data_IF_361217549710
#
_entry.id   IF_361217549710
#
_cell.length_a   1.000
_cell.length_b   1.000
_cell.length_c   1.000
_cell.angle_alpha   90.00
_cell.angle_beta   90.00
_cell.angle_gamma   90.00
#
_symmetry.space_group_name_H-M   'P 1'
#
loop_
_entity.id
_entity.type
_entity.pdbx_description
1 polymer ?
#
# COMPACT_ATOMS: atom_id res chain seq x y z
N UNK A 1 -8.95 11.59 8.80
CA UNK A 1 -8.41 11.93 7.47
C UNK A 1 -7.53 10.65 7.40
N UNK A 2 -7.75 10.32 6.05
CA UNK A 2 -7.64 8.96 5.33
C UNK A 2 -5.96 8.53 5.19
N UNK A 3 -6.10 7.28 5.25
CA UNK A 3 -4.45 7.03 5.07
C UNK A 3 -4.35 6.44 3.86
N UNK A 4 -3.03 6.69 2.86
CA UNK A 4 -2.63 6.88 1.69
C UNK A 4 -1.45 5.58 1.84
N UNK A 5 -2.34 4.64 1.02
CA UNK A 5 -1.19 3.33 0.87
C UNK A 5 -0.45 2.85 -0.35
N UNK A 6 0.90 3.08 -0.22
CA UNK A 6 2.02 2.93 -1.15
C UNK A 6 2.58 1.25 -1.28
N UNK A 7 1.94 0.45 -2.66
CA UNK A 7 2.33 -0.77 -2.22
C UNK A 7 3.27 -1.14 -3.47
N UNK A 8 4.28 -1.65 -3.18
CA UNK A 8 5.33 -2.66 -3.85
C UNK A 8 4.64 -3.73 -3.81
N UNK A 9 4.10 -4.01 -5.00
CA UNK A 9 3.40 -5.21 -5.45
C UNK A 9 4.79 -6.41 -6.10
N UNK A 10 5.53 -5.74 -6.26
CA UNK A 10 6.79 -6.99 -6.93
C UNK A 10 7.21 -8.08 -5.33
N UNK A 11 7.19 -6.97 -4.62
CA UNK A 11 7.51 -7.81 -3.33
C UNK A 11 6.58 -8.67 -2.69
N UNK A 12 4.84 -7.46 -2.11
CA UNK A 12 4.26 -8.02 -1.66
C UNK A 12 2.63 -8.84 -2.62
N UNK A 13 2.84 -8.53 -3.74
CA UNK A 13 2.04 -9.12 -4.59
C UNK A 13 0.52 -8.51 -4.35
N UNK A 14 -0.48 -9.34 -5.01
CA UNK A 14 -2.30 -8.68 -4.61
C UNK A 14 -2.70 -8.25 -3.29
N UNK A 15 -1.41 -8.23 -2.36
CA UNK A 15 -2.62 -8.14 -0.55
C UNK A 15 -2.89 -6.90 -0.97
N UNK A 16 -2.66 -5.95 -2.11
CA UNK A 16 -3.43 -4.71 -2.35
C UNK A 16 -5.04 -4.61 -2.54
N UNK A 17 -5.45 -6.01 -2.89
CA UNK A 17 -7.05 -6.37 -2.93
C UNK A 17 -7.41 -6.05 -1.37
N UNK A 18 -7.29 -7.41 -0.60
CA UNK A 18 -8.35 -7.31 0.15
C UNK A 18 -8.05 -5.90 1.18
N UNK A 19 -6.79 -5.23 0.94
CA UNK A 19 -6.31 -4.10 1.60
C UNK A 19 -7.50 -2.92 0.93
N UNK A 20 -7.36 -2.92 0.00
CA UNK A 20 -8.36 -1.92 -1.05
C UNK A 20 -9.82 -2.17 -0.72
N UNK A 21 -10.51 -3.73 -0.13
CA UNK A 21 -11.75 -3.63 -0.27
C UNK A 21 -12.47 -3.67 1.57
N UNK A 22 -11.19 -3.15 1.82
CA UNK A 22 -11.32 -3.54 4.05
C UNK A 22 -11.23 -1.85 4.12
N UNK A 23 -10.66 -1.12 3.15
CA UNK A 23 -10.02 0.16 3.07
C UNK A 23 -11.21 1.55 3.49
N UNK A 24 -11.09 1.92 4.48
CA UNK A 24 -12.36 3.56 4.37
C UNK A 24 -12.51 3.99 3.72
N UNK A 25 -13.44 5.10 3.10
CA UNK A 25 -13.78 5.74 1.83
C UNK A 25 -13.09 7.10 2.12
N UNK A 26 -11.90 7.44 2.77
CA UNK A 26 -10.88 8.94 2.45
C UNK A 26 -9.76 8.04 1.85
N UNK A 27 -9.51 6.60 2.73
CA UNK A 27 -8.32 5.77 2.19
C UNK A 27 -8.26 5.94 0.70
N UNK A 28 -6.41 6.03 0.24
CA UNK A 28 -6.24 5.42 -0.98
C UNK A 28 -4.86 4.17 -1.11
N UNK A 29 -5.44 3.54 -2.46
CA UNK A 29 -4.09 2.92 -2.63
C UNK A 29 -3.39 2.82 -3.70
N UNK A 30 -2.55 2.95 -3.69
CA UNK A 30 -1.48 3.09 -4.92
C UNK A 30 -0.24 1.87 -5.25
N UNK A 31 -0.81 1.30 -6.19
CA UNK A 31 -0.59 -0.15 -6.43
C UNK A 31 1.22 0.16 -7.39
N UNK A 32 1.93 0.35 -6.92
CA UNK A 32 3.48 0.21 -7.73
C UNK A 32 3.39 -1.29 -8.37
N UNK A 33 3.71 -1.20 -9.71
CA UNK A 33 3.94 -2.33 -9.92
C UNK A 33 4.84 -2.40 -11.39
N UNK A 34 5.49 -3.63 -11.79
CA UNK A 34 6.15 -3.80 -13.21
C UNK A 34 5.90 -4.77 -13.44
N UNK A 35 6.38 -5.59 -14.66
CA UNK A 35 6.22 -6.59 -15.15
C UNK A 35 6.70 -7.73 -14.63
N UNK A 36 6.75 -7.64 -13.14
CA UNK A 36 7.69 -8.61 -12.60
C UNK A 36 6.87 -8.92 -11.32
N UNK A 37 5.84 -8.12 -11.35
CA UNK A 37 5.08 -8.18 -10.48
C UNK A 37 3.91 -9.27 -10.32
N UNK A 38 3.78 -10.07 -9.12
CA UNK A 38 2.90 -11.59 -9.17
C UNK A 38 1.71 -11.37 -9.79
N UNK A 39 1.37 -12.32 -10.57
CA UNK A 39 0.05 -12.74 -10.94
C UNK A 39 -1.20 -11.83 -9.87
N UNK A 40 -2.62 -12.02 -9.96
CA UNK A 40 -3.69 -11.76 -8.91
C UNK A 40 -4.25 -13.37 -9.22
N UNK A 41 -4.49 -13.79 -7.41
CA UNK A 41 -5.31 -14.74 -7.66
C UNK A 41 -6.63 -14.75 -8.14
N UNK A 42 -7.62 -16.07 -8.34
CA UNK A 42 -9.04 -15.75 -8.83
C UNK A 42 -10.01 -14.86 -7.77
N UNK A 43 -9.95 -15.32 -6.62
CA UNK A 43 -10.67 -14.38 -5.21
C UNK A 43 -10.59 -13.42 -5.53
N UNK A 44 -8.92 -12.62 -5.64
CA UNK A 44 -8.72 -11.14 -5.71
C UNK A 44 -9.26 -10.41 -6.84
N UNK A 45 -9.51 -10.77 -8.11
CA UNK A 45 -10.08 -10.65 -8.90
C UNK A 45 -11.65 -10.51 -8.96
N UNK A 46 -12.19 -12.06 -8.13
CA UNK A 46 -13.77 -11.54 -8.23
C UNK A 46 -14.25 -10.59 -6.98
N UNK A 47 -12.77 -10.14 -5.57
CA UNK A 47 -13.15 -9.26 -5.06
C UNK A 47 -13.38 -8.16 -5.50
N UNK A 48 -12.16 -7.10 -6.36
CA UNK A 48 -11.97 -6.85 -7.35
C UNK A 48 -13.35 -6.12 -8.00
N UNK A 49 -14.18 -7.17 -9.16
CA UNK A 49 -15.21 -6.60 -9.80
C UNK A 49 -16.21 -6.53 -9.26
N UNK A 50 -16.32 -7.00 -7.61
CA UNK A 50 -17.34 -6.46 -6.91
C UNK A 50 -17.38 -5.65 -6.02
N UNK A 51 -15.99 -4.60 -5.58
CA UNK A 51 -15.82 -3.27 -4.64
C UNK A 51 -16.41 -2.13 -6.10
N UNK A 52 -16.97 -1.23 -5.80
CA UNK A 52 -16.99 0.30 -6.10
C UNK A 52 -15.58 0.91 -5.60
N UNK A 53 -14.69 0.52 -5.30
CA UNK A 53 -13.33 1.11 -4.58
C UNK A 53 -12.40 0.86 -6.15
N UNK A 54 -11.38 1.95 -6.37
CA UNK A 54 -10.66 2.03 -7.05
C UNK A 54 -9.22 2.24 -6.78
N UNK A 55 -8.06 1.57 -7.10
CA UNK A 55 -6.39 1.44 -7.13
C UNK A 55 -6.32 2.44 -7.80
N UNK A 56 -5.24 3.37 -7.69
CA UNK A 56 -4.51 4.26 -8.88
C UNK A 56 -3.52 3.07 -8.83
N UNK A 57 -3.21 2.94 -10.46
CA UNK A 57 -1.67 1.86 -10.47
C UNK A 57 -0.73 3.01 -11.39
N UNK A 58 0.47 2.51 -10.66
CA UNK A 58 1.59 3.09 -11.16
C UNK A 58 2.83 2.41 -11.88
N UNK A 59 2.44 2.27 -13.20
CA UNK A 59 3.41 1.46 -13.76
C UNK A 59 5.27 1.82 -13.65
N UNK A 60 5.77 1.33 -13.15
CA UNK A 60 7.32 1.78 -12.84
C UNK A 60 8.33 1.04 -13.95
N UNK A 61 8.97 2.01 -13.81
CA UNK A 61 10.13 1.54 -15.22
C UNK A 61 10.97 0.56 -14.55
N UNK A 62 11.61 -0.52 -15.10
CA UNK A 62 11.91 -1.79 -15.03
C UNK A 62 13.89 -1.29 -14.67
N UNK A 63 14.26 -2.62 -13.53
CA UNK A 63 15.58 -2.16 -13.11
C UNK A 63 15.59 -2.18 -11.88
N UNK A 64 17.42 -2.20 -11.40
CA UNK A 64 17.79 -2.72 -9.90
C UNK A 64 17.07 -1.87 -9.24
N UNK A 65 16.09 -2.33 -8.28
CA UNK A 65 15.41 -1.16 -6.93
C UNK A 65 14.91 0.08 -7.56
N UNK A 66 14.25 -0.06 -8.90
CA UNK A 66 13.68 0.65 -9.70
C UNK A 66 12.54 1.41 -9.10
N UNK A 67 11.53 0.02 -9.11
CA UNK A 67 10.52 0.65 -8.30
C UNK A 67 10.81 1.26 -6.62
N UNK A 68 11.87 0.86 -5.96
CA UNK A 68 12.03 1.41 -4.71
C UNK A 68 12.20 2.87 -4.70
N UNK A 69 13.08 3.46 -5.41
CA UNK A 69 13.10 4.90 -5.95
C UNK A 69 12.33 5.45 -6.45
N UNK A 70 11.54 4.80 -7.44
CA UNK A 70 9.92 5.37 -8.08
C UNK A 70 8.82 5.90 -6.67
N UNK A 71 8.94 4.78 -6.15
CA UNK A 71 7.60 4.74 -4.87
C UNK A 71 8.32 5.66 -3.72
N UNK A 72 9.51 5.66 -3.35
CA UNK A 72 9.86 6.51 -2.63
C UNK A 72 9.88 8.45 -3.13
N UNK A 73 10.33 8.29 -4.45
CA UNK A 73 10.34 9.66 -5.56
C UNK A 73 8.87 10.03 -5.22
N UNK A 74 7.74 9.63 -5.26
CA UNK A 74 6.12 9.57 -5.54
C UNK A 74 5.32 10.18 -3.95
N UNK A 75 5.87 9.53 -2.76
CA UNK A 75 5.65 9.62 -1.82
C UNK A 75 6.64 10.90 -1.37
N UNK A 76 7.10 11.39 -1.36
CA UNK A 76 8.13 12.91 -1.35
C UNK A 76 7.00 13.67 -2.31
N UNK A 77 6.98 13.05 -3.11
CA UNK A 77 6.18 14.20 -3.85
C UNK A 77 4.35 14.66 -3.25
N UNK A 78 4.12 13.70 -2.85
CA UNK A 78 2.79 13.73 -2.30
C UNK A 78 2.75 14.06 -0.73
N UNK A 79 3.70 13.62 -0.26
CA UNK A 79 3.97 14.41 0.74
C UNK A 79 4.28 15.96 0.86
N UNK A 80 4.70 16.70 -0.02
CA UNK A 80 4.81 18.21 -0.33
C UNK A 80 3.32 18.81 -0.53
N UNK A 81 2.21 18.22 -0.72
CA UNK A 81 1.00 18.37 -1.09
C UNK A 81 0.21 18.33 -0.68
N UNK A 82 0.71 17.20 0.11
CA UNK A 82 -0.79 16.67 1.09
C UNK A 82 -0.04 16.29 2.54
N UNK A 83 0.29 17.36 3.58
CA UNK A 83 1.06 16.97 4.95
C UNK A 83 -0.31 16.01 6.24
N UNK A 84 -1.80 16.33 6.11
CA UNK A 84 -2.80 16.02 6.44
C UNK A 84 -2.93 14.33 6.91
N UNK A 85 -2.21 13.49 5.88
CA UNK A 85 -2.69 12.56 5.75
C UNK A 85 -1.39 11.08 6.09
N UNK A 86 -1.65 10.11 6.73
CA UNK A 86 -0.78 9.16 7.05
C UNK A 86 -0.12 8.47 5.62
N UNK A 87 0.91 8.26 5.54
CA UNK A 87 1.66 7.29 4.33
C UNK A 87 2.05 5.87 5.09
N UNK A 88 1.48 5.15 4.15
CA UNK A 88 1.76 3.41 5.32
C UNK A 88 2.79 3.23 3.68
N UNK A 89 3.38 2.72 3.59
CA UNK A 89 4.54 1.82 2.41
C UNK A 89 4.31 0.18 2.86
N UNK A 90 3.15 -0.03 1.74
CA UNK A 90 3.42 -1.61 2.18
C UNK A 90 4.90 -2.66 1.47
N UNK A 91 5.50 -3.43 1.92
CA UNK A 91 6.54 -4.05 1.70
C UNK A 91 7.53 -4.22 2.46
N UNK A 92 7.80 -5.84 2.26
CA UNK A 92 8.47 -6.26 3.31
C UNK A 92 10.01 -5.81 3.23
N UNK A 93 10.54 -5.16 2.00
CA UNK A 93 11.91 -4.73 1.77
C UNK A 93 12.30 -3.46 3.15
N UNK A 94 12.82 -4.05 4.16
CA UNK A 94 13.13 -2.86 5.07
C UNK A 94 14.11 -1.83 4.45
N UNK A 95 14.43 -1.93 3.93
CA UNK A 95 15.38 -0.72 2.95
C UNK A 95 14.34 0.62 3.07
N UNK A 96 13.34 0.02 3.13
CA UNK A 96 12.10 1.61 3.12
C UNK A 96 12.35 2.06 4.00
N UNK A 97 12.82 1.42 5.10
CA UNK A 97 12.62 1.97 6.68
C UNK A 97 13.80 2.88 6.87
N UNK A 98 14.65 3.48 5.98
CA UNK A 98 15.34 4.92 5.57
C UNK A 98 14.84 5.90 5.37
N UNK A 99 13.91 5.36 4.82
CA UNK A 99 12.40 6.83 4.04
C UNK A 99 11.92 7.20 5.24
N UNK A 100 11.48 6.23 6.29
CA UNK A 100 10.53 6.02 6.95
C UNK A 100 11.23 7.06 8.34
N UNK A 101 12.91 6.50 8.38
CA UNK A 101 13.16 7.81 9.54
C UNK A 101 13.69 9.09 8.76
N UNK A 102 13.45 9.04 8.03
CA UNK A 102 13.93 10.06 7.03
C UNK A 102 13.20 11.24 7.42
N UNK A 103 12.09 11.10 7.06
CA UNK A 103 10.45 11.47 7.15
C UNK A 103 10.19 11.49 8.44
N UNK A 104 10.21 10.82 9.78
CA UNK A 104 10.08 11.18 10.58
C UNK A 104 10.95 12.12 11.49
N UNK A 105 12.30 12.19 11.15
CA UNK A 105 13.40 14.05 11.12
C UNK A 105 12.44 14.57 10.79
N UNK A 106 11.37 14.71 9.59
CA UNK A 106 10.66 15.89 9.24
C UNK A 106 8.95 15.65 9.73
N UNK A 107 9.17 14.98 10.82
CA UNK A 107 7.99 14.97 11.63
C UNK A 107 6.86 14.66 10.55
N UNK A 108 6.98 13.77 9.65
CA UNK A 108 5.77 13.36 8.83
C UNK A 108 5.34 12.07 8.78
N UNK A 109 3.87 12.17 9.21
CA UNK A 109 3.44 10.39 9.54
C UNK A 109 3.60 9.25 8.57
N UNK A 110 5.13 8.74 7.82
CA UNK A 110 5.37 7.65 7.22
C UNK A 110 5.61 6.62 7.58
N UNK A 111 4.89 5.54 7.59
CA UNK A 111 5.46 4.31 8.04
C UNK A 111 5.29 3.35 7.08
N UNK A 112 6.20 1.72 7.76
CA UNK A 112 5.94 0.62 6.83
C UNK A 112 5.26 -0.39 7.18
N UNK A 113 4.33 -1.01 6.48
CA UNK A 113 3.91 -2.21 6.85
C UNK A 113 4.01 -3.11 6.00
N UNK A 114 4.53 -4.78 6.78
CA UNK A 114 5.10 -5.51 6.03
C UNK A 114 3.99 -6.35 5.26
N UNK A 115 3.81 -7.41 4.72
CA UNK A 115 2.94 -8.56 4.24
C UNK A 115 2.27 -8.90 5.46
N UNK A 116 3.20 -10.24 6.11
CA UNK A 116 2.45 -10.38 7.17
C UNK A 116 1.62 -9.41 8.25
N UNK A 117 2.26 -8.20 8.36
CA UNK A 117 1.07 -7.27 9.52
C UNK A 117 0.33 -6.75 9.08
N UNK A 118 0.13 -6.81 7.21
CA UNK A 118 -1.11 -6.19 6.62
C UNK A 118 -2.20 -7.66 6.82
N UNK A 119 -1.39 -8.80 6.42
CA UNK A 119 -2.28 -9.93 6.79
C UNK A 119 -2.94 -9.70 7.77
N UNK A 120 -2.53 -9.85 9.16
CA UNK A 120 -2.85 -9.66 10.18
C UNK A 120 -3.66 -8.64 10.78
N UNK A 121 -3.61 -7.69 9.77
CA UNK A 121 -4.54 -6.68 10.28
C UNK A 121 -5.96 -6.66 9.51
N UNK A 122 -5.39 -7.31 8.09
CA UNK A 122 -7.15 -7.65 7.38
C UNK A 122 -7.78 -8.36 8.33
N UNK A 123 -7.13 -9.79 8.52
CA UNK A 123 -7.57 -10.78 9.10
C UNK A 123 -8.79 -10.53 10.52
N UNK A 124 -7.65 -9.53 11.30
CA UNK A 124 -8.29 -8.85 12.59
C UNK A 124 -9.77 -7.97 12.45
N UNK A 125 -10.00 -7.02 11.21
CA UNK A 125 -10.49 -6.55 10.96
C UNK A 125 -12.13 -7.17 10.52
N UNK A 126 -11.42 -8.51 9.87
CA UNK A 126 -12.94 -9.65 9.26
C UNK A 126 -13.56 -10.16 10.65
N UNK A 127 -13.05 -10.20 11.44
CA UNK A 127 -13.50 -11.09 12.85
C UNK A 127 -13.95 -10.24 13.36
N UNK A 128 -13.73 -8.97 13.23
CA UNK A 128 -14.21 -7.60 14.20
C UNK A 128 -15.96 -7.44 13.43
N UNK A 129 -15.76 -7.33 12.31
CA UNK A 129 -17.64 -7.34 11.51
C UNK A 129 -17.70 -8.40 11.60
N UNK A 130 -17.43 -9.72 12.00
CA UNK A 130 -18.04 -10.64 12.19
C UNK A 130 -18.60 -10.90 13.23
N UNK A 131 -18.18 -10.33 14.76
CA UNK A 131 -18.33 -10.55 15.70
C UNK A 131 -19.46 -9.47 15.83
N UNK A 132 -19.68 -8.48 15.16
CA UNK A 132 -20.66 -7.65 15.24
C UNK A 132 -21.98 -7.66 14.82
N UNK A 133 -21.88 -9.07 13.93
CA UNK A 133 -22.68 -9.38 12.98
C UNK A 133 -23.16 -10.59 13.86
#
# INVERSE_FOLDING_TARGET
MGKIYLVDSENVGDIWVPLLVSSQEDDEVLVFYTTKSPHMNYENVRMLKETEKEADFIKCFEGSNALDFQLVSELGYRLSQNTDREYVIVSNDTGFDAAVRYWSTRKMPVSRLNGKECHRMLTEKKQRVTKET
#
